data_IF_716630324425
#
_entry.id   IF_716630324425
#
_cell.length_a   1.000
_cell.length_b   1.000
_cell.length_c   1.000
_cell.angle_alpha   90.00
_cell.angle_beta   90.00
_cell.angle_gamma   90.00
#
_symmetry.space_group_name_H-M   'P 1'
#
loop_
_entity.id
_entity.type
_entity.pdbx_description
1 polymer ?
#
# COMPACT_ATOMS: atom_id res chain seq x y z
N UNK A 1 3.02 25.92 60.57
CA UNK A 1 3.23 24.25 60.30
C UNK A 1 2.15 24.08 60.48
N UNK A 2 1.41 23.00 59.06
CA UNK A 2 1.95 22.18 58.44
C UNK A 2 1.69 22.90 56.65
N UNK A 3 2.39 22.71 55.77
CA UNK A 3 1.80 23.33 54.78
C UNK A 3 1.92 21.58 54.17
N UNK A 4 0.93 20.65 54.08
CA UNK A 4 1.21 19.60 53.01
C UNK A 4 1.05 20.28 51.43
N UNK A 5 2.39 19.40 50.95
CA UNK A 5 2.40 19.70 49.55
C UNK A 5 1.61 18.96 48.77
N UNK A 6 1.03 19.30 47.74
CA UNK A 6 0.35 18.79 46.61
C UNK A 6 0.91 18.37 45.60
N UNK A 7 1.18 16.96 45.82
CA UNK A 7 2.24 16.29 44.82
C UNK A 7 1.36 16.10 43.40
N UNK A 8 1.75 17.14 42.64
CA UNK A 8 1.04 17.04 41.23
C UNK A 8 1.89 15.78 40.37
N UNK A 9 1.52 14.50 40.98
CA UNK A 9 1.87 13.60 40.05
C UNK A 9 0.92 12.45 40.03
N UNK A 10 0.06 12.96 39.35
CA UNK A 10 -0.82 12.06 38.07
C UNK A 10 0.07 11.79 36.84
N UNK A 11 0.07 11.04 36.61
CA UNK A 11 0.76 10.54 35.49
C UNK A 11 -0.21 10.73 34.49
N UNK A 12 0.28 11.43 33.93
CA UNK A 12 -0.64 11.70 32.02
C UNK A 12 -0.39 10.24 31.82
N UNK A 13 -1.93 9.98 31.81
CA UNK A 13 -1.99 8.78 31.18
C UNK A 13 -1.90 8.53 29.63
N UNK A 14 -0.85 8.11 29.33
CA UNK A 14 -0.49 7.97 27.26
C UNK A 14 -1.69 7.75 26.78
N UNK A 15 -1.85 8.75 25.93
CA UNK A 15 -3.26 7.87 25.10
C UNK A 15 -3.15 6.79 24.88
N UNK A 16 -4.21 5.73 25.24
CA UNK A 16 -4.25 4.39 25.02
C UNK A 16 -4.65 4.35 23.72
N UNK A 17 -3.54 4.29 22.71
CA UNK A 17 -3.55 3.79 21.22
C UNK A 17 -4.24 2.16 21.67
N UNK A 18 -5.95 2.33 21.14
CA UNK A 18 -6.45 1.11 21.31
C UNK A 18 -5.54 0.26 19.58
N UNK A 19 -5.42 -0.92 20.30
CA UNK A 19 -4.83 -1.56 18.94
C UNK A 19 -5.46 -1.57 17.68
N UNK A 20 -5.29 -1.49 16.86
CA UNK A 20 -5.59 -1.33 15.55
C UNK A 20 -6.00 -2.27 15.08
N UNK A 21 -7.50 -2.79 15.30
CA UNK A 21 -8.13 -3.71 14.68
C UNK A 21 -7.97 -4.10 13.59
N UNK A 22 -6.65 -5.44 13.31
CA UNK A 22 -6.62 -5.13 11.79
C UNK A 22 -7.51 -6.00 11.15
N UNK A 23 -8.24 -5.82 10.15
CA UNK A 23 -9.14 -6.14 9.44
C UNK A 23 -8.73 -7.02 8.85
N UNK A 24 -9.06 -8.42 8.54
CA UNK A 24 -9.02 -9.22 7.76
C UNK A 24 -9.09 -9.04 6.32
N UNK A 25 -7.83 -8.60 5.31
CA UNK A 25 -8.15 -8.32 3.91
C UNK A 25 -9.48 -8.80 3.23
N UNK A 26 -9.67 -9.99 3.29
CA UNK A 26 -10.98 -10.93 2.88
C UNK A 26 -12.24 -9.97 3.19
N UNK A 27 -12.13 -9.40 4.51
CA UNK A 27 -13.37 -8.52 4.60
C UNK A 27 -13.08 -6.94 3.50
N UNK A 28 -11.93 -6.61 3.39
CA UNK A 28 -11.90 -5.58 2.76
C UNK A 28 -12.39 -5.54 1.32
N UNK A 29 -12.06 -6.90 0.74
CA UNK A 29 -12.66 -7.02 -0.92
C UNK A 29 -13.60 -8.24 -0.90
N UNK A 30 -14.61 -8.90 0.15
CA UNK A 30 -15.49 -9.60 0.01
C UNK A 30 -16.97 -8.27 1.02
N UNK A 31 -17.09 -7.54 1.66
CA UNK A 31 -17.41 -7.12 2.81
C UNK A 31 -17.43 -5.36 2.46
N UNK A 32 -17.68 -4.69 3.49
CA UNK A 32 -18.05 -3.29 3.07
C UNK A 32 -16.58 -2.58 2.88
N UNK A 33 -16.36 -2.21 1.87
CA UNK A 33 -14.68 -1.85 1.92
C UNK A 33 -14.80 -0.30 2.77
N UNK A 34 -13.87 -0.47 3.50
CA UNK A 34 -13.49 1.44 4.30
C UNK A 34 -13.35 2.21 2.87
N UNK A 35 -14.47 3.05 3.57
CA UNK A 35 -14.29 4.78 2.67
C UNK A 35 -13.31 5.11 2.35
N UNK A 36 -12.17 5.11 3.15
CA UNK A 36 -10.84 5.53 2.77
C UNK A 36 -10.15 4.78 2.05
N UNK A 37 -10.02 3.02 1.75
CA UNK A 37 -9.87 1.94 0.67
C UNK A 37 -10.30 2.58 -0.68
N UNK A 38 -11.78 2.93 -0.87
CA UNK A 38 -12.78 3.05 -1.81
C UNK A 38 -12.17 4.45 -2.30
N UNK A 39 -11.85 5.60 -1.71
CA UNK A 39 -11.05 6.75 -2.26
C UNK A 39 -9.65 6.46 -2.77
N UNK A 40 -9.23 5.36 -2.36
CA UNK A 40 -7.87 5.08 -2.76
C UNK A 40 -8.35 4.69 -4.54
N UNK A 41 -8.84 3.52 -4.48
CA UNK A 41 -9.00 2.78 -5.31
C UNK A 41 -10.06 3.47 -6.74
N UNK A 42 -10.81 5.10 -6.11
CA UNK A 42 -11.42 5.52 -7.04
C UNK A 42 -10.58 6.42 -7.79
N UNK A 43 -9.28 7.46 -6.51
CA UNK A 43 -8.09 8.14 -7.21
C UNK A 43 -7.61 7.44 -8.28
N UNK A 44 -6.93 6.48 -7.88
CA UNK A 44 -6.19 5.35 -8.57
C UNK A 44 -6.49 5.30 -10.17
N UNK A 45 -8.03 4.84 -9.83
CA UNK A 45 -8.99 4.95 -11.24
C UNK A 45 -9.40 5.61 -12.18
N UNK A 46 -9.36 6.85 -11.39
CA UNK A 46 -9.22 8.53 -12.18
C UNK A 46 -8.24 8.42 -12.91
N UNK A 47 -7.19 8.79 -12.77
CA UNK A 47 -5.76 8.43 -13.08
C UNK A 47 -5.65 7.82 -14.14
N UNK A 48 -5.81 6.57 -14.08
CA UNK A 48 -5.98 5.42 -15.22
C UNK A 48 -6.64 6.08 -16.25
N UNK A 49 -7.78 6.52 -15.83
CA UNK A 49 -8.77 6.94 -17.08
C UNK A 49 -8.30 8.63 -17.76
N UNK A 50 -7.75 9.19 -16.95
CA UNK A 50 -7.34 10.93 -17.50
C UNK A 50 -6.51 10.64 -17.99
N UNK A 51 -5.60 9.51 -17.76
CA UNK A 51 -3.72 9.74 -18.93
C UNK A 51 -3.94 8.25 -19.24
N UNK A 52 -5.71 7.69 -19.84
CA UNK A 52 -5.49 6.67 -21.11
C UNK A 52 -4.54 5.86 -20.82
N UNK A 53 -4.32 5.33 -19.23
CA UNK A 53 -2.86 4.16 -18.78
C UNK A 53 -3.08 2.81 -18.84
N UNK A 54 -4.55 2.01 -19.31
CA UNK A 54 -4.93 1.05 -19.43
C UNK A 54 -6.01 0.81 -20.24
N UNK A 55 -6.05 -0.20 -20.83
CA UNK A 55 -6.82 0.01 -22.06
C UNK A 55 -7.56 -2.18 -22.73
N UNK A 56 -8.90 -1.90 -22.83
CA UNK A 56 -9.66 -2.95 -23.20
C UNK A 56 -8.69 -4.33 -23.87
N UNK A 57 -8.49 -5.14 -23.22
CA UNK A 57 -7.76 -6.58 -23.51
C UNK A 57 -6.46 -6.05 -23.43
N UNK A 58 -5.73 -5.63 -22.97
CA UNK A 58 -4.07 -5.01 -22.83
C UNK A 58 -3.24 -6.02 -21.69
N UNK A 59 -2.07 -6.31 -22.06
CA UNK A 59 -1.56 -7.29 -20.84
C UNK A 59 -0.53 -6.57 -20.21
N UNK A 60 -1.11 -6.16 -19.01
CA UNK A 60 -0.59 -5.41 -18.20
C UNK A 60 0.31 -6.31 -17.04
N UNK A 61 1.94 -5.73 -17.67
CA UNK A 61 3.03 -6.28 -16.81
C UNK A 61 3.60 -5.59 -15.09
N UNK A 62 3.16 -6.08 -14.13
CA UNK A 62 3.29 -4.83 -12.95
C UNK A 62 4.55 -5.15 -12.17
N UNK A 63 5.52 -4.55 -12.06
CA UNK A 63 6.51 -4.29 -11.25
C UNK A 63 6.35 -4.92 -9.73
N UNK A 64 6.68 -5.63 -8.80
CA UNK A 64 6.50 -5.71 -7.88
C UNK A 64 7.66 -5.52 -6.62
N UNK A 65 7.93 -4.35 -5.72
CA UNK A 65 9.31 -4.88 -5.21
C UNK A 65 9.09 -5.61 -3.72
N UNK A 66 7.88 -5.86 -3.34
CA UNK A 66 7.22 -6.34 -1.92
C UNK A 66 7.30 -5.19 -1.24
N UNK A 67 7.10 -3.87 -1.78
CA UNK A 67 7.19 -2.97 -0.78
C UNK A 67 5.37 -2.39 -1.03
N UNK A 68 5.26 -1.92 0.22
CA UNK A 68 3.67 -1.21 0.55
C UNK A 68 3.02 -0.55 -0.58
N UNK A 69 3.92 0.25 -1.49
CA UNK A 69 3.00 1.04 -2.65
C UNK A 69 2.93 0.16 -3.47
N UNK A 70 3.61 -0.87 -4.13
CA UNK A 70 3.42 -1.88 -5.66
C UNK A 70 2.58 -3.20 -5.14
N UNK A 71 2.24 -3.16 -3.65
CA UNK A 71 1.29 -4.43 -3.04
C UNK A 71 -0.22 -3.44 -3.82
N UNK A 72 0.03 -1.99 -3.17
CA UNK A 72 -1.44 -1.20 -2.55
C UNK A 72 -1.72 -1.05 -4.44
N UNK A 73 -0.49 -0.81 -5.41
CA UNK A 73 -1.33 -0.94 -6.50
C UNK A 73 -2.02 -2.05 -7.21
N UNK A 74 -1.18 -3.16 -7.19
CA UNK A 74 -1.60 -4.21 -7.19
C UNK A 74 -2.98 -4.53 -6.73
N UNK A 75 -3.36 -4.67 -5.47
CA UNK A 75 -5.11 -4.42 -4.69
C UNK A 75 -5.78 -3.84 -5.93
N UNK A 76 -5.38 -2.36 -5.84
CA UNK A 76 -6.38 -1.42 -6.51
C UNK A 76 -6.70 -1.95 -8.14
N UNK A 77 -5.81 -2.37 -8.64
CA UNK A 77 -5.96 -2.71 -10.29
C UNK A 77 -6.85 -3.75 -10.28
N UNK A 78 -6.84 -5.27 -9.13
CA UNK A 78 -7.16 -6.45 -8.46
C UNK A 78 -8.89 -5.63 -9.01
N UNK A 79 -8.94 -5.08 -7.56
CA UNK A 79 -10.36 -4.84 -7.80
C UNK A 79 -11.07 -3.44 -8.80
N UNK A 80 -9.95 -2.92 -9.37
CA UNK A 80 -10.88 -2.09 -10.17
C UNK A 80 -11.43 -3.28 -11.78
N UNK A 81 -10.36 -4.35 -11.98
CA UNK A 81 -10.58 -5.48 -12.72
C UNK A 81 -11.94 -5.91 -12.49
N UNK A 82 -12.72 -6.48 -11.24
CA UNK A 82 -13.83 -6.74 -11.02
C UNK A 82 -14.87 -5.80 -10.96
N UNK A 83 -14.43 -4.57 -10.46
CA UNK A 83 -15.73 -4.01 -10.66
C UNK A 83 -16.02 -2.87 -12.04
N UNK A 84 -15.01 -2.99 -12.65
CA UNK A 84 -15.63 -2.44 -14.48
C UNK A 84 -15.65 -3.60 -15.11
N UNK A 85 -16.26 -2.86 -16.28
CA UNK A 85 -16.33 -3.59 -17.37
C UNK A 85 -15.18 -3.63 -18.49
N UNK A 86 -14.05 -3.01 -18.09
CA UNK A 86 -12.73 -3.92 -18.80
C UNK A 86 -11.85 -4.96 -18.48
N UNK A 87 -11.52 -5.71 -19.64
CA UNK A 87 -10.99 -6.81 -19.13
C UNK A 87 -9.75 -5.80 -19.81
N UNK A 88 -8.60 -6.86 -18.39
CA UNK A 88 -7.09 -7.10 -19.02
C UNK A 88 -6.47 -8.16 -18.44
N UNK A 89 -5.25 -8.07 -19.18
CA UNK A 89 -4.54 -9.76 -18.24
C UNK A 89 -3.22 -8.57 -17.34
N UNK A 90 -3.20 -9.24 -15.89
CA UNK A 90 -1.81 -8.51 -15.32
C UNK A 90 -1.42 -9.77 -14.66
N UNK A 91 -0.29 -9.41 -15.09
CA UNK A 91 1.26 -10.71 -14.99
C UNK A 91 1.96 -9.51 -13.60
N UNK A 92 2.52 -10.01 -12.23
CA UNK A 92 3.77 -9.35 -11.65
C UNK A 92 4.55 -10.16 -11.72
N UNK A 93 5.72 -8.87 -11.78
CA UNK A 93 7.40 -9.06 -11.80
C UNK A 93 8.14 -8.59 -10.52
N UNK A 94 8.50 -9.60 -9.92
CA UNK A 94 9.63 -9.43 -8.83
C UNK A 94 10.78 -9.69 -9.03
N UNK A 95 11.44 -8.17 -9.12
CA UNK A 95 13.17 -8.86 -9.57
C UNK A 95 13.97 -8.99 -8.26
N UNK A 96 14.00 -10.31 -7.83
CA UNK A 96 15.41 -10.58 -7.11
C UNK A 96 16.85 -10.34 -7.15
N UNK A 97 17.35 -9.49 -6.94
CA UNK A 97 18.72 -8.93 -7.00
C UNK A 97 19.52 -9.54 -5.90
N UNK A 98 19.42 -10.63 -5.03
CA UNK A 98 20.04 -11.54 -4.34
C UNK A 98 20.97 -12.53 -4.87
N UNK A 99 20.69 -12.90 -5.98
CA UNK A 99 20.79 -14.20 -6.99
C UNK A 99 22.06 -13.57 -7.62
N UNK A 100 22.19 -12.30 -8.23
CA UNK A 100 23.42 -11.75 -8.95
C UNK A 100 23.57 -10.38 -8.56
N UNK A 101 24.79 -10.94 -7.48
CA UNK A 101 25.46 -9.70 -6.90
C UNK A 101 25.88 -8.83 -8.01
N UNK A 102 25.96 -7.39 -8.24
CA UNK A 102 26.56 -6.28 -8.82
C UNK A 102 27.82 -6.80 -8.59
N UNK A 103 28.61 -6.86 -9.42
CA UNK A 103 30.31 -6.78 -9.41
C UNK A 103 30.81 -5.45 -8.48
N UNK A 104 31.62 -5.76 -8.16
CA UNK A 104 32.22 -4.51 -7.01
C UNK A 104 33.05 -3.49 -8.14
N UNK A 105 33.15 -3.44 -9.26
CA UNK A 105 33.84 -2.71 -10.07
C UNK A 105 32.11 -2.02 -10.24
N UNK A 106 31.37 -3.14 -10.67
CA UNK A 106 29.90 -1.77 -11.25
C UNK A 106 28.87 -1.11 -10.03
N UNK A 107 29.15 -1.78 -8.93
CA UNK A 107 28.76 -0.81 -7.86
C UNK A 107 29.74 0.39 -7.71
N UNK A 108 30.65 0.59 -7.72
CA UNK A 108 31.85 1.68 -8.11
C UNK A 108 31.43 2.77 -9.05
N UNK A 109 30.79 2.02 -10.36
CA UNK A 109 30.04 3.07 -11.10
C UNK A 109 28.75 3.80 -10.72
N UNK A 110 28.20 3.30 -9.85
CA UNK A 110 26.36 3.77 -10.14
C UNK A 110 26.38 4.69 -8.69
N UNK A 111 28.32 4.59 -7.67
CA UNK A 111 28.48 5.61 -6.98
C UNK A 111 29.07 6.92 -7.16
N UNK A 112 28.76 7.44 -8.47
CA UNK A 112 29.66 8.24 -8.85
C UNK A 112 28.62 9.46 -9.73
#
# INVERSE_FOLDING_TARGET
MNNEFINNDTPLTEPQNEPEKKHPYQELIHGSMPPWVMRFIKGTGRTINTFSMIHQNERLLLGVSGGKDSLALALALSIRRRWLPISYTMKAVMINWIEHPISEDSKNKLRR
#
